data_IF_247823172984
#
_entry.id   IF_247823172984
#
_cell.length_a   1.000
_cell.length_b   1.000
_cell.length_c   1.000
_cell.angle_alpha   90.00
_cell.angle_beta   90.00
_cell.angle_gamma   90.00
#
_symmetry.space_group_name_H-M   'P 1'
#
loop_
_entity.id
_entity.type
_entity.pdbx_description
1 polymer ?
#
# COMPACT_ATOMS: atom_id res chain seq x y z
N UNK A 1 -12.09 -3.79 9.82
CA UNK A 1 -11.91 -4.83 8.40
C UNK A 1 -12.43 -6.15 8.84
N UNK A 2 -13.14 -6.78 8.34
CA UNK A 2 -13.31 -8.65 8.90
C UNK A 2 -11.72 -8.87 8.87
N UNK A 3 -11.18 -9.44 10.01
CA UNK A 3 -9.87 -10.41 10.39
C UNK A 3 -9.89 -11.64 9.13
N UNK A 4 -8.89 -12.24 8.97
CA UNK A 4 -8.87 -13.33 8.45
C UNK A 4 -8.38 -14.78 9.46
N UNK A 5 -9.58 -16.05 9.12
CA UNK A 5 -9.32 -16.59 10.21
C UNK A 5 -7.59 -17.43 10.39
N UNK A 6 -7.34 -17.71 11.65
CA UNK A 6 -5.52 -17.66 11.45
C UNK A 6 -5.11 -19.71 10.78
N UNK A 7 -3.88 -18.99 10.28
CA UNK A 7 -3.15 -19.92 9.05
C UNK A 7 -3.38 -21.44 9.69
N UNK A 8 -3.32 -21.28 11.53
CA UNK A 8 -3.54 -22.87 11.78
C UNK A 8 -5.08 -23.31 11.89
N UNK A 9 -5.99 -22.82 11.54
CA UNK A 9 -7.39 -23.15 11.56
C UNK A 9 -7.13 -23.96 10.26
N UNK A 10 -6.67 -23.02 9.17
CA UNK A 10 -6.71 -23.35 7.89
C UNK A 10 -5.64 -24.59 7.49
N UNK A 11 -4.60 -24.99 8.14
CA UNK A 11 -3.77 -26.39 7.82
C UNK A 11 -4.54 -27.47 8.63
N UNK A 12 -5.07 -27.18 9.74
CA UNK A 12 -6.23 -28.39 10.25
C UNK A 12 -6.96 -28.72 9.49
N UNK A 13 -7.67 -28.12 8.70
CA UNK A 13 -9.04 -28.12 7.79
C UNK A 13 -8.72 -28.93 6.58
N UNK A 14 -7.74 -28.17 6.20
CA UNK A 14 -6.85 -28.91 4.84
C UNK A 14 -6.38 -29.91 5.28
N UNK A 15 -5.58 -30.59 6.27
CA UNK A 15 -5.38 -31.76 6.41
C UNK A 15 -6.51 -33.10 7.01
N UNK A 16 -7.58 -32.29 7.23
CA UNK A 16 -8.44 -33.40 7.27
C UNK A 16 -9.09 -33.69 5.88
N UNK A 17 -8.90 -32.72 5.35
CA UNK A 17 -9.73 -33.22 3.89
C UNK A 17 -9.08 -34.00 3.09
N UNK A 18 -7.32 -33.92 3.81
CA UNK A 18 -6.56 -35.03 2.79
C UNK A 18 -6.68 -36.35 3.56
N UNK A 19 -7.06 -36.16 5.12
CA UNK A 19 -6.98 -37.68 5.53
C UNK A 19 -8.48 -38.39 4.95
N UNK A 20 -8.98 -37.78 4.30
CA UNK A 20 -10.19 -38.63 3.16
C UNK A 20 -11.72 -37.76 4.08
N UNK A 21 -11.86 -36.42 4.80
CA UNK A 21 -13.20 -35.56 4.89
C UNK A 21 -13.55 -35.01 3.99
N UNK A 22 -14.69 -34.94 3.26
CA UNK A 22 -14.80 -34.19 2.19
C UNK A 22 -15.06 -32.69 2.99
N UNK A 23 -14.83 -31.75 2.25
CA UNK A 23 -14.99 -29.98 2.70
C UNK A 23 -16.20 -29.58 3.97
N UNK A 24 -17.38 -30.14 3.50
CA UNK A 24 -18.73 -29.74 4.51
C UNK A 24 -18.62 -30.51 5.91
N UNK A 25 -17.92 -31.84 6.01
CA UNK A 25 -17.08 -32.82 6.93
C UNK A 25 -16.48 -31.75 7.93
N UNK A 26 -15.25 -31.39 7.53
CA UNK A 26 -14.26 -30.71 7.56
C UNK A 26 -14.96 -29.34 8.62
N UNK A 27 -15.58 -28.69 7.35
CA UNK A 27 -16.23 -27.20 8.11
C UNK A 27 -16.95 -27.39 9.69
N UNK A 28 -17.57 -28.83 9.22
CA UNK A 28 -18.80 -29.29 10.49
C UNK A 28 -17.76 -29.32 11.79
N UNK A 29 -16.99 -30.22 11.37
CA UNK A 29 -15.94 -30.65 12.79
C UNK A 29 -14.82 -29.09 13.15
N UNK A 30 -14.70 -28.53 12.40
CA UNK A 30 -13.92 -26.99 12.51
C UNK A 30 -14.83 -26.01 13.00
N UNK A 31 -16.12 -25.59 12.87
CA UNK A 31 -16.89 -24.58 13.53
C UNK A 31 -16.95 -23.49 11.98
N UNK A 32 -17.09 -23.99 10.96
CA UNK A 32 -16.57 -22.60 9.70
C UNK A 32 -17.47 -22.89 9.16
N UNK A 33 -17.63 -22.41 7.79
CA UNK A 33 -18.81 -22.37 6.84
C UNK A 33 -18.40 -23.31 6.05
N UNK A 34 -18.98 -24.24 5.03
CA UNK A 34 -18.54 -25.20 3.85
C UNK A 34 -17.87 -23.82 2.90
N UNK A 35 -17.99 -22.66 2.62
CA UNK A 35 -17.61 -22.15 1.44
C UNK A 35 -16.10 -21.75 1.78
N UNK A 36 -15.94 -21.45 2.69
CA UNK A 36 -13.92 -21.27 3.51
C UNK A 36 -13.35 -22.53 3.55
N UNK A 37 -13.90 -23.22 3.59
CA UNK A 37 -13.74 -24.84 3.60
C UNK A 37 -13.46 -25.39 2.22
N UNK A 38 -14.31 -25.27 1.50
CA UNK A 38 -14.29 -25.02 -0.05
C UNK A 38 -12.99 -23.95 -0.83
N UNK A 39 -13.40 -23.14 -0.72
CA UNK A 39 -12.03 -21.88 -1.23
C UNK A 39 -10.39 -22.17 -0.68
N UNK A 40 -10.63 -22.68 0.97
CA UNK A 40 -8.87 -22.86 1.05
C UNK A 40 -8.46 -24.64 0.70
N UNK A 41 -9.32 -25.24 0.39
CA UNK A 41 -9.60 -26.83 -0.65
C UNK A 41 -8.36 -26.56 -1.97
N UNK A 42 -9.78 -25.46 -2.42
CA UNK A 42 -9.08 -24.91 -3.87
C UNK A 42 -7.79 -23.97 -3.79
N UNK A 43 -7.62 -23.15 -3.14
CA UNK A 43 -6.26 -22.76 -2.98
C UNK A 43 -4.96 -23.62 -2.37
N UNK A 44 -5.80 -24.39 -1.45
CA UNK A 44 -4.41 -25.16 -1.11
C UNK A 44 -3.72 -26.22 -2.59
N UNK A 45 -4.97 -26.98 -3.62
CA UNK A 45 -4.93 -27.61 -4.88
C UNK A 45 -3.51 -26.39 -6.16
N UNK A 46 -4.36 -25.45 -6.05
CA UNK A 46 -3.58 -24.31 -7.07
C UNK A 46 -2.26 -23.65 -6.78
N UNK A 47 -1.90 -23.75 -5.28
CA UNK A 47 -0.78 -22.80 -5.09
C UNK A 47 -0.04 -23.74 -3.69
N UNK A 48 -0.35 -25.09 -3.30
CA UNK A 48 -0.07 -25.44 -1.76
C UNK A 48 0.15 -24.40 -0.37
N UNK A 49 -0.80 -23.73 -0.42
CA UNK A 49 -0.71 -22.59 0.41
C UNK A 49 -2.22 -22.35 0.78
N UNK A 50 -1.84 -22.12 2.35
CA UNK A 50 -3.32 -21.72 3.07
C UNK A 50 -3.47 -20.47 3.51
N UNK A 51 -2.25 -19.38 3.23
CA UNK A 51 -2.47 -18.54 3.99
C UNK A 51 -3.49 -17.39 3.25
N UNK A 52 -4.32 -16.10 3.95
CA UNK A 52 -5.32 -15.59 3.43
C UNK A 52 -3.88 -14.75 2.21
N UNK A 53 -4.85 -14.06 1.25
CA UNK A 53 -4.27 -12.96 0.23
C UNK A 53 -3.99 -11.89 1.73
N UNK A 54 -3.19 -10.61 0.63
CA UNK A 54 -2.89 -9.69 1.76
C UNK A 54 -4.42 -8.89 1.45
N UNK A 55 -4.65 -8.63 2.40
CA UNK A 55 -5.80 -7.69 2.72
C UNK A 55 -5.99 -6.55 3.05
N UNK A 56 -6.47 -5.21 2.09
CA UNK A 56 -6.26 -3.80 1.95
C UNK A 56 -5.11 -3.34 0.88
N UNK A 57 -4.16 -2.59 1.71
CA UNK A 57 -2.86 -2.05 1.38
C UNK A 57 -3.41 -0.67 0.11
N UNK A 58 -2.29 -0.19 -0.05
CA UNK A 58 -2.51 0.95 -2.06
C UNK A 58 -2.81 -0.24 -3.15
N UNK A 59 -4.01 0.41 -3.78
CA UNK A 59 -4.25 0.31 -4.90
C UNK A 59 -4.50 1.50 -5.55
N UNK A 60 -4.58 2.27 -5.34
CA UNK A 60 -4.10 3.45 -6.37
C UNK A 60 -3.24 4.15 -6.93
N UNK A 61 -2.03 4.36 -5.97
CA UNK A 61 -1.05 5.20 -6.29
C UNK A 61 -0.26 4.45 -7.04
N UNK A 62 -0.12 3.14 -7.56
CA UNK A 62 0.79 3.08 -8.69
C UNK A 62 0.78 3.43 -9.79
N UNK A 63 -0.10 4.15 -10.62
CA UNK A 63 -0.44 4.72 -11.65
C UNK A 63 0.68 6.16 -11.45
N UNK A 64 0.65 6.83 -10.50
CA UNK A 64 1.47 7.61 -9.98
C UNK A 64 2.99 7.74 -9.66
N UNK A 65 3.18 6.65 -8.74
CA UNK A 65 4.55 5.99 -8.59
C UNK A 65 5.54 5.52 -9.97
N UNK A 66 4.48 5.22 -11.27
CA UNK A 66 5.12 4.97 -11.75
C UNK A 66 5.53 5.98 -13.13
N UNK A 67 5.67 7.29 -12.24
CA UNK A 67 6.24 8.87 -12.92
C UNK A 67 7.22 9.14 -11.42
N UNK A 68 6.89 8.54 -11.00
CA UNK A 68 8.15 8.85 -9.70
C UNK A 68 9.66 9.52 -10.08
N UNK A 69 10.06 9.13 -11.15
CA UNK A 69 11.28 9.32 -11.37
C UNK A 69 10.98 10.85 -11.82
N UNK A 70 10.36 10.90 -12.59
CA UNK A 70 9.71 12.36 -13.24
C UNK A 70 9.16 13.33 -12.91
N UNK A 71 8.42 12.87 -12.00
CA UNK A 71 7.97 14.22 -10.80
C UNK A 71 9.05 14.40 -10.02
N UNK A 72 10.56 13.36 -9.50
CA UNK A 72 11.09 13.85 -8.43
C UNK A 72 12.28 14.63 -9.37
N UNK A 73 12.55 14.77 -10.76
CA UNK A 73 13.41 15.12 -11.44
C UNK A 73 13.05 16.63 -11.81
N UNK A 74 11.83 16.84 -11.32
CA UNK A 74 11.25 18.33 -12.01
C UNK A 74 11.21 18.88 -10.59
N UNK A 75 11.36 18.64 -9.29
CA UNK A 75 11.49 18.83 -8.21
C UNK A 75 13.14 19.17 -8.02
N UNK A 76 13.85 18.07 -8.62
CA UNK A 76 15.24 18.64 -8.28
C UNK A 76 15.72 19.98 -9.02
N UNK A 77 15.40 19.98 -10.54
CA UNK A 77 15.74 21.07 -11.23
C UNK A 77 15.21 21.98 -10.60
N UNK A 78 14.22 22.74 -10.22
CA UNK A 78 13.01 23.37 -9.36
C UNK A 78 12.42 23.30 -8.48
N UNK A 79 13.27 23.18 -6.94
CA UNK A 79 13.04 23.15 -5.69
C UNK A 79 11.72 23.74 -4.90
N UNK A 80 11.65 24.72 -5.33
CA UNK A 80 10.80 25.71 -5.18
C UNK A 80 9.00 25.78 -5.96
N UNK A 81 9.28 24.34 -6.80
CA UNK A 81 8.06 24.36 -7.87
C UNK A 81 6.36 24.16 -6.74
N UNK A 82 5.53 24.94 -7.55
CA UNK A 82 4.66 24.62 -6.78
C UNK A 82 3.52 23.36 -7.40
N UNK A 83 2.80 22.55 -6.27
CA UNK A 83 2.03 21.38 -7.01
C UNK A 83 0.89 21.58 -8.30
N UNK A 84 0.83 23.22 -8.37
CA UNK A 84 0.40 23.27 -9.56
C UNK A 84 0.65 23.86 -11.05
N UNK A 85 2.04 24.28 -10.82
CA UNK A 85 3.19 24.23 -11.91
C UNK A 85 3.46 22.49 -12.03
N UNK A 86 4.37 21.89 -10.88
CA UNK A 86 4.42 20.55 -11.23
C UNK A 86 2.87 20.09 -12.35
N UNK A 87 1.98 19.94 -11.91
CA UNK A 87 1.07 19.22 -12.44
C UNK A 87 0.90 19.68 -14.26
N UNK A 88 1.06 21.10 -14.52
CA UNK A 88 1.09 21.94 -16.00
C UNK A 88 2.37 20.95 -16.47
N UNK A 89 3.42 21.02 -16.15
CA UNK A 89 4.58 20.30 -16.29
C UNK A 89 4.53 18.91 -16.51
N UNK A 90 4.72 18.38 -15.78
CA UNK A 90 3.68 16.74 -15.97
C UNK A 90 2.73 16.80 -17.22
N UNK A 91 1.49 17.58 -17.25
CA UNK A 91 0.61 17.21 -18.15
C UNK A 91 1.62 17.78 -19.86
N UNK A 92 2.15 18.80 -19.76
CA UNK A 92 2.48 19.06 -20.86
C UNK A 92 3.99 17.79 -20.97
N UNK A 93 4.08 16.79 -20.49
CA UNK A 93 4.90 15.59 -21.02
C UNK A 93 3.77 14.45 -20.86
N UNK A 94 2.82 14.70 -21.33
CA UNK A 94 1.61 13.93 -21.28
C UNK A 94 1.28 12.94 -20.42
N UNK A 95 1.62 13.59 -18.99
CA UNK A 95 1.36 12.45 -17.41
C UNK A 95 0.55 13.46 -16.86
N UNK A 96 -0.50 12.55 -16.81
CA UNK A 96 -1.86 13.33 -16.61
C UNK A 96 -2.55 12.99 -15.07
N UNK A 97 -2.16 13.81 -13.94
CA UNK A 97 -2.44 13.43 -12.15
C UNK A 97 -2.76 14.72 -11.75
N UNK A 98 -3.82 14.80 -10.64
CA UNK A 98 -4.35 15.20 -9.80
C UNK A 98 -3.17 16.30 -8.77
N UNK A 99 -3.59 17.48 -8.18
CA UNK A 99 -2.78 18.05 -7.20
C UNK A 99 -2.99 17.19 -5.85
N UNK A 100 -3.87 16.73 -5.49
CA UNK A 100 -4.36 15.90 -4.15
C UNK A 100 -3.27 14.13 -4.86
N UNK A 101 -3.01 13.94 -5.63
CA UNK A 101 -2.42 13.01 -6.13
C UNK A 101 -0.89 13.39 -6.00
N UNK A 102 -0.47 14.40 -6.65
CA UNK A 102 1.19 14.66 -5.83
C UNK A 102 1.18 14.82 -4.80
N UNK A 103 0.44 15.78 -4.11
CA UNK A 103 0.51 15.80 -2.75
C UNK A 103 0.54 14.69 -1.99
N UNK A 104 -0.61 13.49 -1.81
CA UNK A 104 -0.04 11.92 -1.33
C UNK A 104 0.55 11.59 -2.02
N UNK A 105 1.58 11.46 -2.77
CA UNK A 105 3.04 10.82 -3.71
C UNK A 105 3.88 11.73 -2.95
N UNK A 106 4.00 13.02 -2.18
CA UNK A 106 5.00 13.39 -1.44
C UNK A 106 4.75 13.07 -0.17
N UNK A 107 3.68 13.11 0.41
CA UNK A 107 3.47 12.75 1.68
C UNK A 107 3.94 11.49 1.77
N UNK A 108 3.72 10.37 1.25
CA UNK A 108 4.19 8.65 1.20
C UNK A 108 5.53 8.86 1.42
N UNK A 109 6.74 9.32 0.76
CA UNK A 109 7.66 9.50 0.57
C UNK A 109 8.23 10.66 1.88
N UNK A 110 7.32 10.74 2.73
CA UNK A 110 8.19 11.97 3.53
C UNK A 110 8.80 12.74 2.87
N UNK A 111 8.21 13.39 1.92
CA UNK A 111 8.76 14.96 1.13
C UNK A 111 7.77 15.60 1.94
N UNK A 112 8.64 16.96 2.54
CA UNK A 112 7.71 18.03 3.44
C UNK A 112 8.86 18.81 3.09
N UNK A 113 7.80 20.00 2.06
CA UNK A 113 8.11 21.68 2.27
C UNK A 113 8.74 21.99 3.34
N UNK A 114 9.86 23.10 3.74
CA UNK A 114 10.42 23.41 5.05
C UNK A 114 9.67 24.83 4.75
N UNK A 115 8.89 24.54 5.82
CA UNK A 115 7.48 25.52 7.02
C UNK A 115 7.98 27.28 7.16
N UNK A 116 9.53 26.78 7.83
CA UNK A 116 10.14 28.41 7.95
C UNK A 116 10.99 28.77 7.34
N UNK A 117 10.12 29.90 6.81
CA UNK A 117 11.41 31.18 6.21
C UNK A 117 12.89 31.00 6.99
N UNK A 118 13.93 31.34 5.44
CA UNK A 118 15.23 31.55 6.42
C UNK A 118 14.96 32.81 7.32
N UNK A 119 15.30 32.80 8.94
CA UNK A 119 15.31 33.95 9.40
C UNK A 119 16.57 34.13 9.38
N UNK A 120 16.85 35.73 9.50
CA UNK A 120 18.49 36.05 9.77
C UNK A 120 18.71 35.31 10.86
N UNK A 121 19.86 34.83 11.02
CA UNK A 121 21.38 34.37 12.54
C UNK A 121 20.05 35.09 13.13
N UNK A 122 20.16 35.07 14.72
CA UNK A 122 20.37 35.94 15.78
C UNK A 122 21.54 36.35 16.27
N UNK A 123 21.77 38.04 15.94
CA UNK A 123 22.69 38.61 16.11
C UNK A 123 23.69 38.40 17.92
N UNK A 124 24.44 37.85 17.40
CA UNK A 124 25.39 37.16 18.41
C UNK A 124 25.83 39.03 19.12
N UNK A 125 25.77 39.49 19.90
CA UNK A 125 26.37 39.85 20.87
C UNK A 125 27.24 40.24 21.88
N UNK A 126 28.56 40.46 22.02
CA UNK A 126 29.29 40.61 22.75
C UNK A 126 28.99 40.49 24.37
N UNK A 127 29.01 39.01 24.58
CA UNK A 127 28.59 39.29 26.46
C UNK A 127 29.90 39.79 27.23
N UNK A 128 29.32 41.14 27.31
CA UNK A 128 30.51 41.75 28.44
C UNK A 128 30.68 40.85 29.79
#
# INVERSE_FOLDING_TARGET
>A
MPRALSVDLRKRVIAAIEAGASCRQAAKRFGISASSAIRWHALSKARDDVAPQRQGGDRRSKRIEGHADTILGELARTPDITLVDLRNSLAGQGIAVSVAGLWRFFERRQITLKKSPGMRPSRIAPTS
#
